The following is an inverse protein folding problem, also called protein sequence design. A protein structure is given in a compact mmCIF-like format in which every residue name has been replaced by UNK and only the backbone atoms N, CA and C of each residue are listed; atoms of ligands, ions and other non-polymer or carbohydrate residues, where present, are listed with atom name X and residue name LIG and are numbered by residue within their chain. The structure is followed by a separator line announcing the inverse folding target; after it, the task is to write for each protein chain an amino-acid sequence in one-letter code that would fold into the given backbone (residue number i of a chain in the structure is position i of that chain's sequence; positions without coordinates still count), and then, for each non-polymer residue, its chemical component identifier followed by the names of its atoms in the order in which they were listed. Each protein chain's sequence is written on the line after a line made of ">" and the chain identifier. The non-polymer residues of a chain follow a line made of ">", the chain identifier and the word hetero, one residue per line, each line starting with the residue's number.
data_IF_863809196306
#
_entry.id   IF_863809196306
#
_cell.length_a   1.000
_cell.length_b   1.000
_cell.length_c   1.000
_cell.angle_alpha   90.00
_cell.angle_beta   90.00
_cell.angle_gamma   90.00
#
_symmetry.space_group_name_H-M   'P 1'
#
loop_
_entity.id
_entity.type
_entity.pdbx_description
1 polymer ?
#
# COMPACT_ATOMS: atom_id res chain seq x y z
N UNK A 1 33.69 61.50 0.75
CA UNK A 1 32.11 61.24 0.63
C UNK A 1 31.46 60.55 -0.30
N UNK A 2 31.48 59.49 -0.30
CA UNK A 2 31.18 58.59 -1.83
C UNK A 2 29.45 57.52 -1.36
N UNK A 3 29.08 58.24 -2.58
CA UNK A 3 27.39 57.40 -2.27
C UNK A 3 26.88 56.29 -2.16
N UNK A 4 26.25 56.12 -1.25
CA UNK A 4 25.49 54.69 -1.12
C UNK A 4 25.09 53.65 -2.51
N UNK A 5 24.92 52.64 -2.85
CA UNK A 5 24.15 52.16 -3.40
C UNK A 5 23.44 50.72 -2.72
N UNK A 6 22.32 50.77 -2.89
CA UNK A 6 21.62 50.08 -2.19
C UNK A 6 21.70 48.59 -2.79
N UNK A 7 22.27 47.60 -1.93
CA UNK A 7 21.88 45.86 -2.87
C UNK A 7 20.96 45.45 -2.15
N UNK A 8 20.09 45.03 -3.71
CA UNK A 8 18.82 43.87 -3.66
C UNK A 8 19.56 42.47 -2.76
N UNK A 9 18.73 42.26 -2.06
CA UNK A 9 18.41 41.01 -1.28
C UNK A 9 18.47 39.79 -2.01
N UNK A 10 19.02 39.42 -2.42
CA UNK A 10 19.20 37.93 -3.38
C UNK A 10 18.99 36.89 -1.74
N UNK A 11 18.30 35.89 -1.91
CA UNK A 11 18.21 35.04 -0.91
C UNK A 11 18.62 33.63 -1.84
N UNK A 12 19.65 33.60 -1.11
CA UNK A 12 20.88 32.32 -2.21
C UNK A 12 20.05 30.85 -1.32
N UNK A 13 19.10 30.37 -2.09
CA UNK A 13 18.38 28.66 -1.47
C UNK A 13 19.98 27.94 -1.50
N UNK A 14 20.34 27.57 -0.02
CA UNK A 14 21.70 26.77 -0.17
C UNK A 14 20.92 25.46 -0.78
N UNK A 15 21.47 24.60 -1.20
CA UNK A 15 21.72 23.04 -1.63
C UNK A 15 22.15 22.32 -0.64
N UNK A 16 21.98 21.31 -0.08
CA UNK A 16 22.81 21.01 1.38
C UNK A 16 23.37 19.79 0.55
N UNK A 17 24.42 19.84 0.00
CA UNK A 17 24.90 18.11 -0.22
C UNK A 17 24.89 17.39 0.62
N UNK A 18 24.62 16.11 0.53
CA UNK A 18 25.50 15.31 0.95
C UNK A 18 26.55 14.27 1.11
N UNK A 19 27.49 14.19 1.82
CA UNK A 19 28.83 13.82 2.12
C UNK A 19 29.07 12.08 2.93
N UNK A 20 28.97 10.67 2.22
CA UNK A 20 28.84 10.28 2.98
C UNK A 20 30.85 9.73 3.67
N UNK A 21 30.31 9.62 4.68
CA UNK A 21 32.06 9.35 5.26
C UNK A 21 32.24 7.63 5.10
N UNK A 22 33.12 6.69 4.73
CA UNK A 22 33.32 5.86 4.10
C UNK A 22 34.48 5.47 5.12
N UNK A 23 34.74 4.30 6.26
CA UNK A 23 35.53 4.50 7.35
C UNK A 23 36.58 3.24 6.52
N UNK A 24 37.77 3.07 6.00
CA UNK A 24 38.65 2.17 5.23
C UNK A 24 38.55 1.02 6.35
N UNK A 25 38.92 -0.20 5.98
CA UNK A 25 39.02 -1.35 7.34
C UNK A 25 40.89 -1.28 7.99
N UNK A 26 41.20 -0.41 7.34
CA UNK A 26 42.83 -0.36 8.52
C UNK A 26 42.99 0.32 9.55
N UNK A 27 41.86 0.83 10.19
CA UNK A 27 41.71 1.16 12.08
C UNK A 27 41.21 0.45 12.80
N UNK A 28 41.90 -1.17 12.65
CA UNK A 28 41.06 -2.24 13.58
C UNK A 28 42.44 -2.08 14.51
N UNK A 29 42.81 -1.46 15.30
CA UNK A 29 43.93 -1.31 16.05
C UNK A 29 43.81 0.08 16.81
N UNK A 30 42.55 0.35 17.44
CA UNK A 30 42.67 1.26 18.52
C UNK A 30 41.23 1.15 19.46
N UNK A 31 41.24 0.42 20.06
CA UNK A 31 39.69 0.60 20.97
C UNK A 31 39.81 1.38 22.05
N UNK A 32 38.67 2.62 21.83
CA UNK A 32 38.10 3.47 23.22
C UNK A 32 38.17 4.75 23.13
N UNK A 33 39.41 5.13 22.31
CA UNK A 33 39.54 6.74 22.54
C UNK A 33 39.18 7.30 21.61
N UNK A 34 38.63 7.42 20.46
CA UNK A 34 38.03 8.50 19.41
C UNK A 34 36.77 8.96 19.24
N UNK A 35 36.05 8.01 20.08
CA UNK A 35 34.77 8.61 19.75
C UNK A 35 34.22 9.69 20.83
N UNK A 36 34.81 9.81 21.37
CA UNK A 36 34.44 11.24 22.20
C UNK A 36 35.56 12.54 21.90
N UNK A 37 36.81 12.37 20.74
CA UNK A 37 37.27 13.32 20.15
C UNK A 37 36.53 13.89 18.76
N UNK A 38 35.93 12.56 18.06
CA UNK A 38 35.08 12.73 16.90
C UNK A 38 33.40 13.55 17.22
N UNK A 39 33.21 13.05 18.64
CA UNK A 39 31.57 13.92 18.78
C UNK A 39 32.28 15.53 19.45
N UNK A 40 33.47 15.84 19.68
CA UNK A 40 33.41 17.18 20.52
C UNK A 40 34.03 18.11 19.31
N UNK A 41 34.35 17.88 18.25
CA UNK A 41 34.48 18.74 16.63
C UNK A 41 33.35 19.31 15.85
N UNK A 42 32.14 18.65 16.59
CA UNK A 42 30.83 19.30 15.94
C UNK A 42 29.78 20.29 16.92
N UNK A 43 30.41 21.50 17.05
CA UNK A 43 29.51 22.54 17.68
C UNK A 43 28.78 23.04 16.81
N UNK A 44 27.67 22.35 16.21
CA UNK A 44 26.63 22.73 15.37
C UNK A 44 25.36 22.63 15.06
N UNK A 45 24.43 23.33 14.97
CA UNK A 45 22.87 23.10 14.85
C UNK A 45 23.41 22.23 13.55
N UNK A 46 22.31 20.95 13.13
CA UNK A 46 21.76 19.91 12.24
C UNK A 46 22.67 18.99 11.87
N UNK A 47 22.15 17.31 11.94
CA UNK A 47 21.67 16.58 10.72
C UNK A 47 21.43 15.37 11.47
N UNK A 48 20.43 14.65 11.11
CA UNK A 48 20.08 13.10 11.37
C UNK A 48 21.51 12.47 11.06
N UNK A 49 22.03 11.85 11.61
CA UNK A 49 23.17 10.76 11.30
C UNK A 49 22.50 9.58 11.34
N UNK A 50 22.66 8.28 10.41
CA UNK A 50 22.82 7.30 10.00
C UNK A 50 23.65 6.03 10.45
N UNK A 51 24.20 5.97 11.72
CA UNK A 51 25.09 5.06 11.79
C UNK A 51 24.75 3.53 11.67
N UNK A 52 25.71 3.23 10.90
CA UNK A 52 25.12 2.02 10.02
C UNK A 52 26.81 1.08 10.80
N UNK A 53 26.63 0.27 11.77
CA UNK A 53 27.87 -0.55 11.91
C UNK A 53 28.08 -2.08 11.16
N UNK A 54 29.02 -2.41 10.56
CA UNK A 54 28.52 -4.13 10.11
C UNK A 54 29.20 -4.81 10.94
N UNK A 55 28.09 -5.49 11.83
CA UNK A 55 28.70 -6.61 12.32
C UNK A 55 27.10 -7.20 13.12
N UNK A 56 27.20 -8.72 12.92
CA UNK A 56 25.57 -9.30 13.50
C UNK A 56 25.16 -8.98 14.83
N UNK A 57 24.34 -8.80 15.52
CA UNK A 57 23.21 -8.30 16.26
C UNK A 57 22.77 -7.25 16.71
N UNK A 58 21.81 -6.90 16.82
CA UNK A 58 21.03 -5.83 17.35
C UNK A 58 21.40 -4.24 16.83
N UNK A 59 20.93 -4.11 15.99
CA UNK A 59 20.25 -2.77 15.23
C UNK A 59 19.60 -2.28 15.99
N UNK A 60 20.04 -0.98 16.73
CA UNK A 60 19.09 0.04 16.94
C UNK A 60 18.88 1.48 16.05
N UNK A 61 17.95 1.71 15.65
CA UNK A 61 18.26 2.66 14.64
C UNK A 61 17.73 4.12 15.99
N UNK A 62 18.95 4.70 16.15
CA UNK A 62 18.62 5.60 17.20
C UNK A 62 18.46 7.27 16.50
N UNK A 63 17.32 7.43 16.76
CA UNK A 63 16.92 8.87 16.54
C UNK A 63 16.70 9.64 17.87
N UNK A 64 17.58 10.37 17.55
CA UNK A 64 18.36 11.74 18.35
C UNK A 64 18.62 11.00 19.88
N UNK A 65 19.23 9.95 19.93
CA UNK A 65 19.39 9.28 20.94
C UNK A 65 18.56 8.31 21.87
N UNK A 66 17.15 8.13 21.09
CA UNK A 66 16.66 7.24 21.46
C UNK A 66 15.94 5.91 20.61
N UNK A 67 16.35 4.87 21.63
CA UNK A 67 15.88 3.41 20.36
C UNK A 67 14.62 3.89 20.11
N UNK A 68 14.52 2.62 18.77
CA UNK A 68 13.64 2.04 18.53
C UNK A 68 12.55 1.04 18.74
N UNK A 69 11.40 1.19 18.32
CA UNK A 69 10.72 -0.58 18.77
C UNK A 69 9.23 -0.28 17.31
N UNK A 70 9.15 -1.23 16.98
CA UNK A 70 8.38 -1.68 15.82
C UNK A 70 7.28 -1.93 16.21
N UNK A 71 6.21 -1.66 15.54
CA UNK A 71 4.21 -1.93 16.31
C UNK A 71 3.75 -2.40 14.32
N UNK A 72 3.45 -3.57 14.52
CA UNK A 72 2.78 -4.14 13.39
C UNK A 72 1.56 -3.85 13.69
N UNK A 73 0.70 -3.12 12.33
CA UNK A 73 -0.86 -3.13 12.45
C UNK A 73 -1.47 -3.82 10.92
N UNK A 74 -2.57 -4.36 11.67
CA UNK A 74 -3.46 -4.26 10.49
C UNK A 74 -4.90 -3.35 10.44
N UNK A 75 -4.78 -2.83 9.03
CA UNK A 75 -5.76 -1.86 8.84
C UNK A 75 -6.81 -2.12 7.56
N UNK A 76 -8.10 -1.62 7.26
CA UNK A 76 -8.76 -1.95 6.88
C UNK A 76 -9.23 -0.06 6.09
N UNK A 77 -9.38 0.23 5.05
CA UNK A 77 -9.91 1.51 4.37
C UNK A 77 -10.53 1.11 2.54
N UNK A 78 -11.65 2.12 2.82
CA UNK A 78 -12.02 2.57 1.48
C UNK A 78 -11.19 3.70 0.81
N UNK A 79 -10.52 3.28 -0.18
CA UNK A 79 -9.38 4.25 -0.63
C UNK A 79 -10.33 4.64 -1.64
N UNK A 80 -11.61 5.31 -1.74
CA UNK A 80 -12.33 6.09 -2.73
C UNK A 80 -11.76 7.64 -2.63
N UNK A 81 -11.48 8.18 -1.47
CA UNK A 81 -11.03 9.55 -0.99
C UNK A 81 -9.39 9.70 -0.83
N UNK A 82 -8.92 8.72 -1.00
CA UNK A 82 -7.67 8.89 -0.98
C UNK A 82 -6.82 9.01 -2.42
N UNK A 83 -5.90 9.41 -2.48
CA UNK A 83 -4.72 9.11 -3.53
C UNK A 83 -3.64 8.48 -3.30
N UNK A 84 -4.13 6.81 -2.59
CA UNK A 84 -3.32 6.00 -2.58
C UNK A 84 -3.13 6.09 -0.98
N UNK A 85 -2.12 5.13 -1.32
CA UNK A 85 -1.40 4.42 0.18
C UNK A 85 -0.53 5.59 0.45
N UNK A 86 0.47 5.91 -0.26
CA UNK A 86 1.92 7.11 0.00
C UNK A 86 1.26 8.24 -0.06
N UNK A 87 1.56 8.83 0.84
CA UNK A 87 2.24 10.78 1.38
C UNK A 87 2.27 11.26 -0.09
N UNK A 88 2.16 12.05 -0.76
CA UNK A 88 2.31 12.80 -2.03
C UNK A 88 2.93 14.21 -1.42
N UNK A 89 4.53 14.80 -1.34
CA UNK A 89 4.18 15.90 -1.28
C UNK A 89 4.25 16.57 0.37
N UNK A 90 4.73 18.00 0.67
CA UNK A 90 4.73 18.48 1.76
C UNK A 90 3.92 19.22 2.24
N UNK A 91 3.28 19.51 1.72
CA UNK A 91 1.82 20.62 2.07
C UNK A 91 1.16 19.98 3.08
N UNK A 92 0.98 20.59 4.16
CA UNK A 92 -0.56 20.46 5.15
C UNK A 92 -2.00 19.57 4.54
N UNK A 93 -2.54 20.47 3.84
CA UNK A 93 -3.73 20.38 2.99
C UNK A 93 -3.58 19.42 2.09
N UNK A 94 -2.33 18.67 2.17
CA UNK A 94 -2.17 17.52 1.24
C UNK A 94 -2.17 15.91 2.41
N UNK A 95 -1.68 16.11 3.56
CA UNK A 95 -1.71 15.27 4.34
C UNK A 95 -2.57 14.32 4.17
N UNK A 96 -4.49 14.79 4.74
CA UNK A 96 -4.94 14.43 4.90
C UNK A 96 -5.65 13.54 3.55
N UNK A 97 -5.03 13.14 2.51
CA UNK A 97 -5.17 12.59 1.06
C UNK A 97 -4.35 11.31 0.80
N UNK A 98 -3.29 10.75 1.56
CA UNK A 98 -3.13 9.29 1.45
C UNK A 98 -3.47 8.90 2.88
N UNK A 99 -3.66 7.41 2.76
CA UNK A 99 -4.04 6.50 3.95
C UNK A 99 -2.53 6.63 5.02
N UNK A 100 -1.38 6.83 4.46
CA UNK A 100 -0.29 7.02 5.24
C UNK A 100 -0.73 8.16 6.27
N UNK A 101 -0.42 9.42 5.56
CA UNK A 101 -0.74 10.47 6.19
C UNK A 101 -2.10 10.44 7.70
N UNK A 102 -3.35 9.92 6.92
CA UNK A 102 -4.23 9.84 8.20
C UNK A 102 -3.59 8.62 9.31
N UNK A 103 -2.76 7.89 8.92
CA UNK A 103 -2.71 7.10 9.93
C UNK A 103 -1.00 7.51 10.83
N UNK A 104 -0.36 8.01 10.17
CA UNK A 104 0.79 8.89 10.85
C UNK A 104 -0.02 9.86 11.95
N UNK A 105 -0.90 10.87 11.07
CA UNK A 105 -1.53 11.33 12.18
C UNK A 105 -2.06 11.07 13.42
N UNK A 106 -2.89 10.29 13.08
CA UNK A 106 -3.97 9.44 13.92
C UNK A 106 -3.02 8.37 15.72
N UNK A 107 -1.86 7.92 14.61
CA UNK A 107 -1.01 7.34 15.76
C UNK A 107 -0.16 8.44 16.51
N UNK A 108 0.24 9.47 16.11
CA UNK A 108 1.30 10.34 16.63
C UNK A 108 0.15 11.26 17.70
N UNK A 109 -1.16 11.61 17.45
CA UNK A 109 -2.15 12.08 18.43
C UNK A 109 -2.69 11.28 19.56
N UNK A 110 -2.81 10.02 19.26
CA UNK A 110 -3.28 8.87 20.28
C UNK A 110 -2.42 8.87 21.20
N UNK A 111 -0.97 8.92 20.59
CA UNK A 111 0.41 8.47 21.55
C UNK A 111 0.47 9.66 22.21
N UNK A 112 0.55 10.77 22.07
CA UNK A 112 0.49 12.00 22.71
C UNK A 112 -0.54 12.08 23.45
N UNK A 113 -1.51 11.98 23.48
CA UNK A 113 -2.60 11.94 24.27
C UNK A 113 -2.49 10.86 25.52
N UNK A 114 -1.65 9.83 25.44
CA UNK A 114 -1.17 9.01 26.53
C UNK A 114 -0.23 9.80 27.69
N UNK A 115 0.99 10.47 26.44
CA UNK A 115 2.02 10.81 27.46
C UNK A 115 1.92 12.23 28.06
N UNK A 116 0.90 12.61 27.27
CA UNK A 116 0.88 14.30 28.28
C UNK A 116 1.77 15.23 27.65
N UNK A 117 2.89 14.85 25.94
CA UNK A 117 3.47 15.58 25.57
C UNK A 117 3.49 15.23 24.09
N UNK A 118 4.21 15.59 23.25
CA UNK A 118 4.55 15.65 21.80
C UNK A 118 5.28 14.80 21.11
N UNK A 119 4.43 13.48 20.95
CA UNK A 119 4.76 11.84 20.23
C UNK A 119 4.92 12.28 19.05
N UNK A 120 6.08 11.71 18.51
CA UNK A 120 6.60 11.16 17.16
C UNK A 120 6.35 10.08 16.72
N UNK A 121 5.73 9.81 15.31
CA UNK A 121 6.01 8.36 14.40
C UNK A 121 7.17 8.44 13.69
N UNK A 122 8.18 7.57 13.76
CA UNK A 122 9.73 8.02 12.99
C UNK A 122 9.01 7.52 11.07
N UNK A 123 8.85 6.45 11.18
CA UNK A 123 8.22 5.91 10.45
C UNK A 123 6.88 5.15 10.18
N UNK A 124 6.34 5.29 9.20
CA UNK A 124 5.52 4.05 8.68
C UNK A 124 5.64 2.97 7.37
N UNK A 125 6.01 2.33 7.11
CA UNK A 125 6.16 0.83 5.83
C UNK A 125 5.22 0.22 5.76
N UNK A 126 4.36 -0.07 4.82
CA UNK A 126 3.36 -1.11 4.11
C UNK A 126 3.73 -1.98 4.00
N UNK A 127 3.03 -3.39 3.98
CA UNK A 127 3.27 -4.10 3.09
C UNK A 127 3.40 -4.35 1.52
N UNK A 128 2.72 -3.06 1.05
CA UNK A 128 2.32 -2.64 -0.20
C UNK A 128 1.86 -1.11 -0.47
N UNK A 129 1.98 -0.41 -1.40
CA UNK A 129 1.43 0.34 -2.13
C UNK A 129 0.18 -0.05 -2.53
N UNK A 130 -1.01 0.92 -2.01
CA UNK A 130 -1.89 1.14 -3.20
C UNK A 130 -2.55 2.18 -4.07
N UNK A 131 -2.51 1.93 -5.13
CA UNK A 131 -3.30 3.13 -5.83
C UNK A 131 -4.18 4.01 -5.69
N UNK A 132 -4.58 5.05 -5.78
CA UNK A 132 -5.50 6.36 -5.69
C UNK A 132 -6.96 5.24 -5.97
N UNK A 133 -7.46 5.32 -5.32
CA UNK A 133 -9.17 4.85 -5.02
C UNK A 133 -9.13 3.07 -4.88
N UNK A 134 -7.79 2.33 -4.79
CA UNK A 134 -7.56 0.83 -4.34
C UNK A 134 -8.12 0.97 -3.02
N UNK A 135 -9.19 -0.17 -2.42
CA UNK A 135 -9.55 -0.33 -1.10
C UNK A 135 -8.39 -1.48 -0.29
N UNK A 136 -8.64 -1.93 0.52
CA UNK A 136 -7.84 -2.73 1.84
C UNK A 136 -8.62 -3.38 2.90
N UNK A 137 -8.78 -4.72 2.84
CA UNK A 137 -9.37 -5.56 3.83
C UNK A 137 -8.28 -5.68 4.93
N UNK A 138 -7.18 -6.10 4.24
CA UNK A 138 -6.11 -6.58 5.65
C UNK A 138 -4.89 -6.01 4.93
N UNK A 139 -4.53 -4.26 5.16
CA UNK A 139 -3.26 -4.24 4.75
C UNK A 139 -2.46 -4.13 5.96
N UNK A 140 -1.12 -4.40 5.99
CA UNK A 140 -0.33 -4.40 7.44
C UNK A 140 0.51 -3.31 6.78
N UNK A 141 0.99 -2.52 8.18
CA UNK A 141 2.60 -1.78 8.02
C UNK A 141 3.22 -2.05 9.47
N UNK A 142 4.24 -1.69 9.35
CA UNK A 142 5.14 -1.59 10.92
C UNK A 142 5.18 0.36 10.70
N UNK A 143 4.73 0.10 12.10
CA UNK A 143 4.93 1.62 12.65
C UNK A 143 6.19 2.19 13.52
N UNK A 144 6.98 2.54 13.35
CA UNK A 144 8.39 2.45 14.09
C UNK A 144 7.92 3.93 15.09
N UNK A 145 8.24 3.52 16.19
CA UNK A 145 7.86 4.74 17.47
C UNK A 145 9.36 4.35 18.41
N UNK A 146 9.55 5.68 18.78
CA UNK A 146 10.48 5.63 20.26
C UNK A 146 10.50 4.83 21.54
N UNK A 147 11.56 4.08 22.13
CA UNK A 147 10.83 3.23 23.05
C UNK A 147 9.96 3.73 24.16
N UNK A 148 9.93 5.43 24.39
CA UNK A 148 9.18 5.47 25.10
C UNK A 148 7.67 5.40 24.93
N UNK A 149 7.16 5.91 23.64
CA UNK A 149 6.12 5.88 23.16
C UNK A 149 5.71 4.25 22.90
N UNK A 150 6.56 3.24 22.86
CA UNK A 150 6.60 1.94 23.22
C UNK A 150 5.97 1.30 24.35
N UNK A 151 6.18 1.97 25.83
CA UNK A 151 6.16 1.36 26.96
C UNK A 151 4.48 1.61 27.33
N UNK A 152 4.14 3.30 26.64
CA UNK A 152 2.84 3.48 26.66
C UNK A 152 1.83 2.30 25.89
N UNK A 153 2.34 1.79 24.65
CA UNK A 153 1.80 0.86 24.06
C UNK A 153 1.39 -0.57 24.84
N UNK A 154 2.78 -1.16 25.11
CA UNK A 154 2.36 -2.17 26.09
C UNK A 154 1.85 -2.10 27.62
N UNK A 155 2.32 -0.70 28.23
CA UNK A 155 0.78 -0.52 29.63
C UNK A 155 -0.33 -0.08 28.87
N UNK A 156 -0.84 0.15 27.92
CA UNK A 156 -2.19 0.62 27.70
C UNK A 156 -2.79 -0.95 27.43
N UNK A 157 -4.23 -1.47 27.69
CA UNK A 157 -4.49 -2.73 27.04
C UNK A 157 -4.79 -2.24 25.82
N UNK A 158 -4.75 -3.73 24.73
CA UNK A 158 -4.72 -3.29 23.35
C UNK A 158 -6.23 -2.82 23.31
N UNK A 159 -7.15 -3.12 23.70
CA UNK A 159 -8.35 -2.24 23.38
C UNK A 159 -8.26 -0.06 23.55
N UNK A 160 -7.60 -0.35 24.56
CA UNK A 160 -7.47 1.49 25.19
C UNK A 160 -6.71 2.32 23.61
N UNK A 161 -5.29 1.42 23.00
CA UNK A 161 -5.20 2.11 22.30
C UNK A 161 -5.13 2.05 20.66
N UNK A 162 -5.95 0.68 20.67
CA UNK A 162 -6.76 1.37 19.27
C UNK A 162 -7.54 1.92 19.36
N UNK A 163 -8.17 2.00 20.40
CA UNK A 163 -9.34 3.01 20.23
C UNK A 163 -9.56 4.65 19.96
N UNK A 164 -7.99 4.95 20.64
CA UNK A 164 -7.62 6.15 20.40
C UNK A 164 -7.04 6.43 18.96
N UNK A 165 -6.59 5.34 18.81
CA UNK A 165 -6.26 5.60 17.30
C UNK A 165 -6.86 5.61 16.15
N UNK A 166 -8.17 4.85 16.15
CA UNK A 166 -9.41 4.93 15.36
C UNK A 166 -10.19 6.03 15.60
N UNK A 167 -10.50 6.21 17.03
CA UNK A 167 -10.85 7.75 17.25
C UNK A 167 -10.55 9.47 16.52
N UNK A 168 -9.35 8.85 16.17
CA UNK A 168 -8.56 9.98 15.52
C UNK A 168 -7.99 9.38 14.07
N UNK A 169 -9.05 8.79 13.71
CA UNK A 169 -9.20 8.30 12.07
C UNK A 169 -10.45 8.77 11.11
N UNK A 170 -9.84 9.18 10.32
CA UNK A 170 -11.47 9.05 9.50
C UNK A 170 -12.26 7.53 9.39
N UNK A 171 -13.84 7.63 9.15
CA UNK A 171 -14.51 6.96 9.21
C UNK A 171 -14.39 5.85 8.00
N UNK A 172 -13.64 6.15 6.98
CA UNK A 172 -13.28 5.37 6.24
C UNK A 172 -12.09 4.69 6.39
N UNK A 173 -10.95 4.85 7.19
CA UNK A 173 -9.97 3.87 7.83
C UNK A 173 -10.26 3.41 8.98
N UNK A 174 -10.20 2.13 9.41
CA UNK A 174 -9.96 1.47 10.73
C UNK A 174 -8.76 0.91 11.36
N UNK A 175 -8.14 0.88 11.94
CA UNK A 175 -7.02 0.18 12.38
C UNK A 175 -7.52 -1.10 13.11
N UNK A 176 -7.65 -2.87 13.06
CA UNK A 176 -8.59 -3.40 13.03
C UNK A 176 -7.70 -4.74 14.23
N UNK A 177 -6.05 -4.28 14.41
CA UNK A 177 -5.61 -4.62 15.71
C UNK A 177 -4.12 -4.60 15.94
N UNK A 178 -2.67 -4.70 16.32
CA UNK A 178 -1.42 -4.84 16.38
C UNK A 178 -0.71 -5.23 17.12
N UNK A 179 0.45 -5.71 16.66
CA UNK A 179 1.14 -6.51 17.73
C UNK A 179 2.24 -5.96 17.81
N UNK A 180 3.32 -5.88 18.94
CA UNK A 180 4.36 -4.69 18.99
C UNK A 180 5.62 -5.98 19.33
N UNK A 181 6.47 -5.30 18.93
CA UNK A 181 8.07 -6.13 19.11
C UNK A 181 9.14 -5.45 19.57
N UNK A 182 9.82 -5.66 20.53
CA UNK A 182 10.92 -4.81 21.17
C UNK A 182 12.27 -4.81 20.06
N UNK A 183 12.34 -5.55 19.87
CA UNK A 183 13.18 -5.62 17.82
C UNK A 183 12.89 -4.78 16.87
N UNK A 184 13.75 -4.64 15.76
CA UNK A 184 13.43 -4.69 14.25
C UNK A 184 12.58 -5.54 13.81
N UNK A 185 11.52 -5.63 13.31
CA UNK A 185 10.54 -5.97 12.17
C UNK A 185 10.90 -6.07 10.66
N UNK A 186 11.51 -6.87 10.07
CA UNK A 186 11.36 -6.96 8.47
C UNK A 186 10.00 -7.66 8.68
N UNK A 187 9.02 -6.93 7.90
CA UNK A 187 7.40 -7.40 7.60
C UNK A 187 8.10 -8.53 6.33
N UNK A 188 8.01 -9.56 6.63
CA UNK A 188 8.15 -10.71 6.01
C UNK A 188 7.10 -11.16 5.73
N UNK A 189 6.94 -10.34 4.87
CA UNK A 189 5.67 -10.96 3.52
C UNK A 189 5.69 -11.96 2.73
N UNK A 190 4.95 -12.80 2.99
CA UNK A 190 4.83 -14.40 2.49
C UNK A 190 4.23 -13.85 0.92
N UNK A 191 2.99 -13.48 1.08
CA UNK A 191 2.02 -13.67 -0.27
C UNK A 191 0.81 -12.20 0.30
N UNK A 192 0.27 -11.66 -0.46
CA UNK A 192 -1.05 -11.22 -1.20
C UNK A 192 -1.90 -11.67 -1.75
N UNK A 193 -3.34 -11.69 -1.50
CA UNK A 193 -4.26 -11.39 -2.19
C UNK A 193 -4.78 -10.31 -2.51
N UNK A 194 -5.26 -10.07 -3.94
CA UNK A 194 -5.99 -9.22 -4.42
C UNK A 194 -7.22 -9.70 -5.00
N UNK A 195 -8.30 -9.18 -4.70
CA UNK A 195 -9.39 -9.39 -5.47
C UNK A 195 -10.01 -7.97 -6.72
N UNK A 196 -10.19 -8.76 -7.39
CA UNK A 196 -10.98 -7.71 -8.18
C UNK A 196 -12.22 -7.87 -8.56
N UNK A 197 -13.29 -6.69 -8.79
CA UNK A 197 -15.00 -7.17 -8.89
C UNK A 197 -15.38 -6.45 -10.08
N UNK A 198 -16.12 -7.24 -11.15
CA UNK A 198 -16.56 -6.92 -12.25
C UNK A 198 -18.26 -6.77 -12.40
N UNK A 199 -18.98 -6.04 -12.50
CA UNK A 199 -20.19 -6.19 -12.19
C UNK A 199 -20.92 -5.84 -13.69
N UNK A 200 -22.23 -7.29 -13.53
CA UNK A 200 -22.33 -6.84 -15.61
C UNK A 200 -23.74 -7.43 -15.15
N UNK A 201 -24.33 -6.69 -16.13
CA UNK A 201 -26.40 -7.39 -16.18
C UNK A 201 -26.63 -8.93 -16.26
N UNK A 202 -27.60 -9.29 -15.80
CA UNK A 202 -27.58 -10.80 -15.27
C UNK A 202 -28.22 -11.69 -16.16
N UNK A 203 -28.88 -10.68 -17.33
CA UNK A 203 -29.34 -11.65 -18.68
C UNK A 203 -29.39 -10.03 -19.75
N UNK A 204 -28.92 -10.11 -20.63
CA UNK A 204 -29.58 -9.56 -22.03
C UNK A 204 -30.96 -9.37 -21.90
N UNK A 205 -31.92 -10.23 -21.89
CA UNK A 205 -33.28 -10.45 -22.19
C UNK A 205 -34.39 -9.38 -21.14
N UNK A 206 -33.99 -8.85 -20.33
CA UNK A 206 -34.23 -8.18 -19.17
C UNK A 206 -35.13 -6.60 -19.90
N UNK A 207 -34.50 -5.80 -21.05
CA UNK A 207 -35.22 -4.90 -21.68
C UNK A 207 -35.31 -3.27 -20.70
N UNK A 208 -34.99 -3.23 -19.30
CA UNK A 208 -35.16 -2.68 -17.95
C UNK A 208 -33.50 -2.33 -17.96
N UNK A 209 -33.24 -0.95 -18.77
CA UNK A 209 -32.11 -0.25 -18.21
C UNK A 209 -30.94 -1.03 -17.23
N UNK A 210 -30.41 -1.97 -17.43
CA UNK A 210 -29.16 -2.36 -16.75
C UNK A 210 -28.56 -1.64 -16.63
N UNK A 211 -28.33 -0.91 -14.92
CA UNK A 211 -27.15 0.06 -14.35
C UNK A 211 -26.62 -0.59 -13.21
N UNK A 212 -25.63 0.28 -13.04
CA UNK A 212 -24.42 -0.01 -12.02
C UNK A 212 -25.29 -0.01 -10.66
N UNK A 213 -25.02 -0.48 -9.98
CA UNK A 213 -25.49 -0.71 -8.73
C UNK A 213 -25.42 0.20 -7.97
N UNK A 214 -25.70 1.26 -7.54
CA UNK A 214 -25.27 2.73 -7.34
C UNK A 214 -24.96 2.51 -5.96
N UNK A 215 -25.32 1.39 -4.49
CA UNK A 215 -24.23 1.44 -3.77
C UNK A 215 -22.66 0.86 -3.85
N UNK A 216 -22.94 -0.03 -4.98
CA UNK A 216 -21.49 -0.50 -5.52
C UNK A 216 -20.62 0.02 -6.54
N UNK A 217 -21.46 1.20 -6.69
CA UNK A 217 -20.55 2.03 -8.01
C UNK A 217 -19.00 2.48 -7.31
N UNK A 218 -18.48 2.17 -6.21
CA UNK A 218 -17.37 2.67 -5.31
C UNK A 218 -16.49 1.51 -5.21
N UNK A 219 -17.05 0.29 -5.63
CA UNK A 219 -16.34 -1.05 -4.87
C UNK A 219 -16.30 -2.12 -6.47
N UNK A 220 -17.05 -1.19 -7.20
CA UNK A 220 -16.97 -2.30 -8.45
C UNK A 220 -16.70 -2.35 -9.59
N UNK A 221 -16.18 -2.46 -10.77
CA UNK A 221 -15.91 -1.88 -12.44
C UNK A 221 -17.19 -2.28 -12.98
N UNK A 222 -18.28 -2.10 -13.43
CA UNK A 222 -19.65 -2.32 -14.02
C UNK A 222 -18.97 -2.03 -15.34
N UNK A 223 -19.23 -3.11 -16.50
CA UNK A 223 -19.29 -3.22 -17.74
C UNK A 223 -20.89 -4.01 -18.31
N UNK A 224 -21.20 -3.28 -19.23
CA UNK A 224 -22.61 -3.21 -19.79
C UNK A 224 -22.78 -4.72 -20.89
N UNK A 225 -21.72 -5.32 -20.52
CA UNK A 225 -21.54 -6.87 -21.71
C UNK A 225 -21.18 -8.22 -20.74
N UNK A 226 -22.22 -8.92 -21.03
CA UNK A 226 -21.17 -10.06 -20.48
C UNK A 226 -20.46 -10.87 -20.76
N UNK A 227 -19.68 -11.34 -20.06
CA UNK A 227 -18.28 -11.97 -20.10
C UNK A 227 -18.29 -13.55 -20.15
N UNK A 228 -17.33 -13.76 -21.41
CA UNK A 228 -17.47 -15.21 -20.96
C UNK A 228 -16.47 -15.55 -19.79
N UNK A 229 -17.02 -15.82 -18.70
CA UNK A 229 -16.14 -16.62 -17.30
C UNK A 229 -15.06 -17.85 -17.67
N UNK A 230 -15.89 -18.35 -18.56
CA UNK A 230 -14.75 -20.14 -18.77
C UNK A 230 -13.41 -19.30 -20.09
N UNK A 231 -13.63 -18.58 -20.98
CA UNK A 231 -12.53 -17.47 -21.70
C UNK A 231 -11.79 -17.27 -20.51
N UNK A 232 -12.11 -16.40 -19.42
CA UNK A 232 -11.77 -15.46 -18.36
C UNK A 232 -10.59 -16.71 -17.50
N UNK A 233 -11.27 -17.88 -17.16
CA UNK A 233 -10.93 -18.98 -16.23
C UNK A 233 -9.62 -19.50 -16.93
N UNK A 234 -9.46 -19.94 -18.13
CA UNK A 234 -8.38 -19.86 -19.21
C UNK A 234 -7.54 -19.10 -19.09
N UNK A 235 -7.73 -17.91 -19.34
CA UNK A 235 -6.65 -16.55 -19.16
C UNK A 235 -6.09 -16.60 -18.28
N UNK A 236 -6.96 -16.98 -16.82
CA UNK A 236 -5.97 -16.34 -15.92
C UNK A 236 -4.91 -17.75 -15.09
N UNK A 237 -5.16 -19.10 -15.71
CA UNK A 237 -4.40 -20.02 -15.75
C UNK A 237 -2.95 -19.61 -16.33
N UNK A 238 -2.78 -19.37 -17.26
CA UNK A 238 -1.51 -18.39 -18.45
C UNK A 238 -0.74 -17.72 -16.92
N UNK A 239 -1.58 -16.84 -15.61
CA UNK A 239 -1.10 -16.25 -14.84
C UNK A 239 -0.22 -16.84 -13.96
N UNK A 240 -0.48 -17.88 -13.23
CA UNK A 240 -0.05 -18.41 -12.49
C UNK A 240 1.30 -18.72 -12.94
N UNK A 241 2.30 -19.27 -11.77
CA UNK A 241 3.89 -19.63 -12.13
C UNK A 241 4.54 -18.14 -11.89
N UNK A 242 5.99 -18.38 -12.29
CA UNK A 242 7.19 -17.04 -12.51
C UNK A 242 7.39 -16.76 -13.52
N UNK A 243 7.32 -15.17 -13.70
CA UNK A 243 6.70 -14.70 -15.17
C UNK A 243 7.44 -13.06 -14.78
N UNK A 244 7.74 -12.41 -16.07
CA UNK A 244 8.11 -11.14 -16.14
C UNK A 244 6.75 -9.99 -16.31
N UNK A 245 6.37 -9.41 -15.96
CA UNK A 245 5.06 -8.55 -15.33
C UNK A 245 5.48 -7.53 -15.90
N UNK A 246 6.46 -6.72 -17.07
CA UNK A 246 6.83 -6.05 -17.01
C UNK A 246 5.94 -5.06 -17.92
N UNK A 247 5.13 -6.09 -19.71
CA UNK A 247 4.36 -6.05 -19.93
C UNK A 247 2.70 -5.32 -19.76
N UNK A 248 2.48 -5.47 -18.21
CA UNK A 248 0.81 -5.92 -17.62
C UNK A 248 1.34 -4.73 -16.44
N UNK A 249 2.35 -3.74 -16.46
CA UNK A 249 3.26 -2.63 -14.90
C UNK A 249 3.19 -1.40 -15.18
N UNK A 250 3.15 -0.84 -14.41
CA UNK A 250 3.60 0.65 -14.83
C UNK A 250 5.08 0.72 -14.54
N UNK A 251 5.91 1.00 -15.62
CA UNK A 251 7.26 1.27 -15.61
C UNK A 251 7.32 2.13 -14.24
N UNK A 252 8.19 1.34 -13.19
CA UNK A 252 8.68 2.10 -11.75
C UNK A 252 10.11 1.81 -11.54
N UNK A 253 10.82 2.23 -12.71
CA UNK A 253 12.37 2.17 -12.78
C UNK A 253 12.63 1.19 -11.84
N UNK A 254 12.48 -0.15 -11.57
CA UNK A 254 12.48 -0.74 -11.04
C UNK A 254 13.34 -2.20 -12.14
N UNK A 255 13.99 -2.50 -11.52
CA UNK A 255 15.46 -3.17 -12.42
C UNK A 255 14.46 -4.61 -12.47
N UNK A 256 14.26 -4.90 -11.95
CA UNK A 256 13.23 -6.66 -11.74
C UNK A 256 11.63 -6.42 -11.50
N UNK A 257 11.19 -7.16 -12.77
CA UNK A 257 9.47 -6.98 -13.14
C UNK A 257 9.00 -8.39 -13.01
N UNK A 258 10.08 -9.30 -12.60
CA UNK A 258 9.47 -10.96 -12.08
C UNK A 258 8.77 -11.20 -10.57
N UNK A 259 7.53 -11.60 -11.25
CA UNK A 259 7.12 -12.46 -9.69
C UNK A 259 6.24 -13.88 -9.88
N UNK A 260 5.71 -14.15 -8.62
CA UNK A 260 5.41 -15.10 -8.77
C UNK A 260 3.79 -15.34 -8.29
N UNK A 261 2.98 -15.19 -9.78
CA UNK A 261 1.57 -15.50 -9.14
C UNK A 261 1.22 -17.14 -8.30
N UNK A 262 0.76 -17.01 -6.81
CA UNK A 262 0.92 -18.35 -6.92
C UNK A 262 -0.40 -19.38 -6.73
N UNK A 263 -1.64 -18.33 -7.20
CA UNK A 263 -3.08 -18.58 -7.26
C UNK A 263 -3.35 -17.28 -8.03
N UNK A 264 -4.58 -18.08 -9.37
CA UNK A 264 -5.58 -16.86 -10.29
C UNK A 264 -6.55 -17.85 -10.32
N UNK A 265 -7.70 -17.40 -9.98
CA UNK A 265 -9.04 -18.20 -10.50
C UNK A 265 -10.31 -16.50 -10.46
N UNK A 266 -11.07 -17.14 -11.00
CA UNK A 266 -12.32 -16.48 -11.33
C UNK A 266 -13.81 -16.94 -10.89
N UNK A 267 -14.88 -16.45 -10.20
CA UNK A 267 -16.25 -16.99 -10.13
C UNK A 267 -16.85 -15.72 -10.17
N UNK A 268 -18.45 -16.67 -10.39
CA UNK A 268 -19.39 -15.99 -10.79
C UNK A 268 -20.40 -15.71 -9.42
N UNK A 269 -20.29 -14.56 -8.88
CA UNK A 269 -21.49 -14.26 -7.69
C UNK A 269 -23.08 -13.78 -8.27
N UNK A 270 -24.26 -14.21 -7.68
CA UNK A 270 -25.21 -14.38 -8.11
C UNK A 270 -25.64 -12.75 -7.66
N UNK A 271 -25.78 -12.48 -6.54
CA UNK A 271 -26.04 -11.92 -5.12
C UNK A 271 -24.84 -10.93 -4.22
N UNK A 272 -25.07 -10.06 -4.18
CA UNK A 272 -24.17 -9.15 -3.91
C UNK A 272 -23.74 -9.42 -2.35
N UNK A 273 -24.67 -10.14 -1.22
CA UNK A 273 -24.78 -10.60 -0.21
C UNK A 273 -23.69 -11.46 -0.25
N UNK A 274 -23.39 -12.08 -1.22
CA UNK A 274 -21.97 -13.55 -0.99
C UNK A 274 -20.92 -12.96 -1.40
N UNK A 275 -20.43 -11.40 -1.97
CA UNK A 275 -19.80 -11.00 -2.19
C UNK A 275 -18.44 -10.89 -0.81
N UNK A 276 -17.61 -11.09 -0.82
CA UNK A 276 -16.47 -11.67 0.26
C UNK A 276 -16.35 -10.25 1.11
N UNK A 277 -16.26 -8.94 0.56
CA UNK A 277 -16.91 -8.33 1.63
C UNK A 277 -18.14 -7.20 1.94
N UNK A 278 -19.26 -8.01 0.92
CA UNK A 278 -20.38 -7.14 1.13
C UNK A 278 -20.69 -6.93 2.40
N UNK A 279 -20.85 -7.88 3.44
CA UNK A 279 -21.29 -7.84 4.89
C UNK A 279 -20.36 -7.19 5.67
N UNK A 280 -19.09 -6.93 5.25
CA UNK A 280 -18.35 -5.63 5.85
C UNK A 280 -18.56 -3.86 5.74
N UNK A 281 -19.31 -3.76 4.11
CA UNK A 281 -19.95 -2.54 4.06
C UNK A 281 -21.27 -2.63 4.14
N UNK A 282 -22.12 -3.84 4.49
CA UNK A 282 -23.12 -3.41 4.73
C UNK A 282 -24.04 -2.99 5.87
N UNK A 283 -23.22 -2.61 6.93
CA UNK A 283 -23.45 -2.28 8.28
C UNK A 283 -24.13 -0.84 7.90
N UNK A 284 -24.41 -0.31 6.76
CA UNK A 284 -25.38 0.93 6.41
C UNK A 284 -25.82 0.95 5.31
N UNK A 285 -26.12 -0.65 4.39
CA UNK A 285 -27.13 -0.65 3.49
C UNK A 285 -28.39 -1.28 3.79
N UNK A 286 -29.10 0.06 3.71
CA UNK A 286 -30.60 0.25 4.37
C UNK A 286 -31.83 0.08 2.87
N UNK A 287 -31.54 -0.62 1.40
CA UNK A 287 -32.41 -0.19 0.96
C UNK A 287 -32.32 -1.02 0.56
N UNK A 288 -33.72 -2.02 0.60
CA UNK A 288 -34.40 -3.00 -0.47
C UNK A 288 -35.36 -2.23 -1.45
N UNK A 289 -34.48 -1.59 -2.69
CA UNK A 289 -34.60 -1.30 -3.93
C UNK A 289 -34.58 -2.62 -5.25
N UNK A 290 -35.68 -2.44 -5.52
CA UNK A 290 -35.63 -3.71 -6.83
C UNK A 290 -33.89 -3.13 -7.96
N UNK A 291 -33.43 -3.54 -7.46
CA UNK A 291 -31.97 -3.59 -7.77
C UNK A 291 -31.99 -4.07 -9.12
N UNK A 292 -31.50 -3.35 -10.10
CA UNK A 292 -31.32 -4.38 -11.55
C UNK A 292 -30.78 -5.74 -10.84
N UNK A 293 -31.21 -6.76 -11.60
CA UNK A 293 -30.34 -8.33 -11.10
C UNK A 293 -29.11 -8.16 -11.92
N UNK A 294 -27.63 -8.12 -11.09
CA UNK A 294 -26.53 -7.64 -11.62
C UNK A 294 -26.01 -9.03 -10.95
N UNK A 295 -25.13 -9.85 -11.95
CA UNK A 295 -23.89 -10.81 -11.91
C UNK A 295 -22.78 -10.59 -11.84
N UNK A 296 -21.61 -10.75 -10.52
CA UNK A 296 -20.34 -10.01 -10.24
C UNK A 296 -19.46 -11.36 -10.62
N UNK A 297 -19.04 -10.67 -11.61
CA UNK A 297 -17.53 -11.81 -11.61
C UNK A 297 -16.36 -11.59 -10.70
N UNK A 298 -15.69 -12.43 -9.98
CA UNK A 298 -14.57 -11.83 -8.70
C UNK A 298 -13.19 -12.86 -9.36
N UNK A 299 -12.58 -11.69 -9.44
CA UNK A 299 -10.97 -12.35 -10.10
C UNK A 299 -10.19 -12.25 -8.77
N UNK A 300 -9.40 -12.70 -8.44
CA UNK A 300 -8.40 -13.58 -7.48
C UNK A 300 -7.20 -13.95 -7.91
N UNK A 301 -6.34 -12.76 -7.28
CA UNK A 301 -5.10 -13.33 -7.56
C UNK A 301 -3.67 -13.04 -6.37
N UNK A 302 -3.19 -14.07 -6.10
CA UNK A 302 -2.68 -14.34 -4.95
C UNK A 302 -1.35 -14.41 -5.61
N UNK A 303 0.06 -13.74 -5.01
CA UNK A 303 1.16 -13.75 -5.46
C UNK A 303 2.14 -13.84 -3.95
N UNK A 304 3.67 -13.93 -4.74
CA UNK A 304 4.71 -13.40 -3.72
C UNK A 304 4.73 -11.87 -3.37
N UNK A 305 4.50 -10.81 -4.36
CA UNK A 305 4.24 -9.27 -4.63
C UNK A 305 3.44 -8.93 -6.17
N UNK A 306 3.24 -7.60 -6.10
CA UNK A 306 2.82 -7.15 -7.39
C UNK A 306 3.88 -5.85 -7.73
N UNK A 307 3.24 -5.50 -8.96
CA UNK A 307 4.27 -4.36 -10.06
C UNK A 307 2.93 -3.30 -9.39
N UNK A 308 3.65 -2.10 -9.75
CA UNK A 308 2.67 -0.95 -9.85
C UNK A 308 1.93 -1.14 -10.76
N UNK A 309 0.01 -1.20 -10.03
CA UNK A 309 -0.56 -1.25 -11.84
C UNK A 309 -0.71 -2.47 -12.18
N UNK A 310 0.05 -4.09 -11.92
CA UNK A 310 -0.31 -5.25 -12.17
C UNK A 310 -1.04 -5.54 -12.28
N UNK A 311 -2.06 -6.18 -11.15
CA UNK A 311 -3.45 -6.60 -11.03
C UNK A 311 -4.28 -5.84 -11.87
N UNK A 312 -4.61 -4.49 -12.23
CA UNK A 312 -5.40 -3.69 -12.74
C UNK A 312 -5.13 -4.00 -14.19
N UNK A 313 -3.59 -3.43 -14.86
CA UNK A 313 -3.57 -4.30 -16.21
C UNK A 313 -3.94 -5.67 -16.62
N UNK A 314 -3.28 -6.77 -16.15
CA UNK A 314 -4.00 -8.00 -16.39
C UNK A 314 -5.21 -7.78 -16.24
N UNK A 315 -6.13 -7.42 -15.19
CA UNK A 315 -7.62 -6.98 -15.70
C UNK A 315 -8.18 -6.32 -16.83
N UNK A 316 -7.21 -5.31 -17.29
CA UNK A 316 -7.48 -5.02 -18.55
C UNK A 316 -7.82 -6.00 -19.49
N UNK A 317 -6.57 -6.89 -19.87
CA UNK A 317 -6.43 -7.75 -20.69
C UNK A 317 -7.59 -9.20 -20.36
N UNK A 318 -7.98 -9.38 -18.98
CA UNK A 318 -8.75 -10.34 -18.39
C UNK A 318 -10.23 -9.87 -18.94
N UNK A 319 -10.29 -8.70 -19.39
CA UNK A 319 -11.91 -8.36 -19.60
C UNK A 319 -11.24 -8.16 -21.42
N UNK A 320 -10.49 -7.99 -22.55
CA UNK A 320 -10.17 -8.35 -23.32
C UNK A 320 -11.03 -9.71 -23.51
N UNK A 321 -10.34 -10.45 -22.95
CA UNK A 321 -10.49 -12.21 -23.27
C UNK A 321 -11.83 -12.45 -22.86
N UNK A 322 -12.74 -12.15 -21.65
CA UNK A 322 -14.34 -12.11 -21.01
C UNK A 322 -15.02 -11.45 -22.42
N UNK A 323 -14.58 -10.36 -23.19
CA UNK A 323 -15.35 -9.87 -24.21
C UNK A 323 -15.09 -10.73 -25.77
N UNK A 324 -14.49 -11.63 -25.34
CA UNK A 324 -13.76 -12.42 -26.26
C UNK A 324 -13.69 -11.74 -28.05
N UNK A 325 -12.61 -10.66 -27.12
CA UNK A 325 -12.15 -9.58 -28.40
C UNK A 325 -10.54 -10.67 -28.27
N UNK A 326 -10.04 -11.19 -27.68
CA UNK A 326 -8.63 -11.56 -27.57
C UNK A 326 -9.07 -13.34 -26.87
N UNK A 327 -8.12 -13.94 -27.92
CA UNK A 327 -8.45 -15.53 -27.21
C UNK A 327 -7.57 -15.62 -26.05
N UNK A 328 -7.91 -16.85 -25.01
CA UNK A 328 -7.44 -16.88 -23.89
C UNK A 328 -5.88 -16.46 -24.11
N UNK A 329 -4.93 -17.42 -25.00
CA UNK A 329 -3.63 -17.51 -25.01
C UNK A 329 -2.70 -16.22 -25.11
N UNK A 330 -3.60 -15.31 -25.29
CA UNK A 330 -3.33 -13.76 -25.57
C UNK A 330 -2.61 -13.40 -23.89
N UNK A 331 -3.06 -14.03 -23.07
CA UNK A 331 -2.55 -13.76 -21.67
C UNK A 331 -0.62 -14.32 -21.71
N UNK A 332 -0.57 -15.65 -21.98
CA UNK A 332 0.57 -15.81 -22.01
C UNK A 332 1.37 -15.09 -23.17
N UNK A 333 1.18 -15.00 -24.15
CA UNK A 333 2.00 -14.29 -25.44
C UNK A 333 2.34 -12.58 -24.66
N UNK A 334 1.51 -12.21 -23.49
CA UNK A 334 1.86 -10.67 -23.71
C UNK A 334 2.83 -11.29 -22.35
N UNK A 335 2.83 -11.80 -21.60
CA UNK A 335 3.74 -11.97 -20.81
C UNK A 335 4.87 -12.57 -21.23
N UNK A 336 5.20 -13.35 -22.55
CA UNK A 336 6.07 -13.63 -22.95
C UNK A 336 6.93 -12.75 -23.88
N UNK A 337 6.63 -11.21 -23.71
CA UNK A 337 6.72 -10.15 -24.26
C UNK A 337 6.96 -10.69 -25.84
N UNK A 338 6.45 -11.46 -26.84
CA UNK A 338 6.61 -11.92 -27.78
C UNK A 338 6.48 -11.07 -29.25
N UNK A 339 7.45 -10.81 -29.72
CA UNK A 339 8.19 -9.88 -30.81
C UNK A 339 6.93 -9.95 -32.25
N UNK A 340 6.06 -8.93 -32.33
CA UNK A 340 5.17 -8.98 -33.28
C UNK A 340 3.58 -9.37 -32.46
N UNK A 341 3.72 -9.43 -31.37
CA UNK A 341 2.32 -9.45 -30.35
C UNK A 341 1.37 -7.83 -31.01
N UNK A 342 0.14 -8.19 -31.21
CA UNK A 342 -0.13 -6.80 -32.14
C UNK A 342 -1.22 -6.42 -30.47
N UNK A 343 -0.86 -6.76 -29.68
CA UNK A 343 -1.85 -6.48 -28.88
C UNK A 343 -1.51 -4.54 -27.93
N UNK A 344 -2.25 -3.33 -28.38
CA UNK A 344 -2.08 -2.39 -28.08
C UNK A 344 -2.44 -2.24 -26.23
N UNK A 345 -1.09 -1.35 -25.79
CA UNK A 345 -1.47 -1.41 -24.21
C UNK A 345 -2.63 -0.87 -23.74
N UNK A 346 -3.04 -1.49 -23.22
CA UNK A 346 -4.66 -0.90 -22.37
C UNK A 346 -4.53 -0.03 -21.26
N UNK A 347 -5.45 0.81 -21.36
CA UNK A 347 -5.53 1.57 -19.76
C UNK A 347 -5.95 0.58 -18.66
N UNK A 348 -4.78 0.96 -17.65
CA UNK A 348 -5.78 0.11 -16.15
C UNK A 348 -6.81 -0.04 -15.78
N UNK A 349 -7.56 -1.18 -15.55
CA UNK A 349 -8.92 -1.43 -14.84
C UNK A 349 -9.13 -0.37 -14.22
N UNK A 350 -10.35 0.39 -13.73
CA UNK A 350 -10.48 1.42 -12.55
C UNK A 350 -10.09 0.59 -11.00
N UNK A 351 -9.61 1.50 -10.31
CA UNK A 351 -8.93 1.26 -9.16
C UNK A 351 -10.37 0.84 -8.24
N UNK A 352 -11.14 1.93 -8.19
CA UNK A 352 -12.53 1.33 -7.41
C UNK A 352 -12.77 -0.81 -7.20
N UNK A 353 -12.83 -0.83 -8.28
CA UNK A 353 -13.14 -2.50 -8.07
C UNK A 353 -12.03 -2.89 -7.74
N UNK A 354 -10.81 -3.01 -7.36
CA UNK A 354 -9.48 -3.53 -6.68
C UNK A 354 -9.46 -3.71 -5.09
N UNK A 355 -9.09 -4.57 -4.63
CA UNK A 355 -8.92 -4.83 -3.27
C UNK A 355 -8.11 -5.54 -2.40
N UNK A 356 -7.03 -4.86 -1.60
CA UNK A 356 -6.25 -5.36 -1.30
C UNK A 356 -7.18 -6.42 -0.27
N UNK A 357 -6.91 -7.88 -0.49
CA UNK A 357 -7.88 -8.56 0.58
C UNK A 357 -7.16 -9.06 1.58
N UNK A 358 -5.87 -9.97 1.35
CA UNK A 358 -5.42 -10.61 2.32
C UNK A 358 -3.84 -9.91 2.81
N UNK A 359 -3.27 -10.29 3.36
CA UNK A 359 -1.61 -10.40 3.49
C UNK A 359 -1.16 -11.24 4.73
N UNK A 360 -0.34 -12.04 4.02
CA UNK A 360 0.17 -13.43 5.05
C UNK A 360 1.38 -13.15 5.57
N UNK A 361 2.14 -13.01 6.28
CA UNK A 361 3.20 -12.56 7.16
C UNK A 361 3.78 -14.63 7.58
N UNK A 362 5.25 -13.75 7.54
CA UNK A 362 5.83 -15.65 7.82
C UNK A 362 5.24 -15.95 9.58
N UNK A 363 4.93 -15.16 10.38
CA UNK A 363 4.62 -15.73 11.73
C UNK A 363 2.70 -16.42 11.66
N UNK A 364 1.93 -16.29 9.90
CA UNK A 364 0.47 -17.17 9.93
C UNK A 364 0.67 -17.96 9.21
N UNK A 365 1.66 -18.71 9.01
CA UNK A 365 2.09 -19.37 7.93
C UNK A 365 2.93 -20.86 8.25
#
# INVERSE_FOLDING_TARGET
>A
MLKERGTKKETIIALETTTTVSISNDDKRNKNSDIDDIASRYNGNRKIEQIVCDCDDQFFEVVRGEEVSDVVLSLEYDGTNYNGWQRQGIQENQLAKSVQGALEYATAAALSSCSGKKEKVVMIQASGRTDKGVHALDQRCVLRVPRSAMLIIESSSSSSFLAKVNSNLPEDIAVLNYQHFLERKILSIRKKRYTYIIQQPSSFAEGKLARPNAELHNYTWYLPQQLNLGAIKTAMKYLEGFHDFNAVSCKTGRPNTCRTILHADAFLVKNQSDLPWFKKLSKQAKTTSPVARNNFIVLEFEGDGFLKHQVRQMVSVIRKVGEEIWPPESMSDILQQQEGSSYKKLPSAPSRGLWLERVWTAHEI
#
